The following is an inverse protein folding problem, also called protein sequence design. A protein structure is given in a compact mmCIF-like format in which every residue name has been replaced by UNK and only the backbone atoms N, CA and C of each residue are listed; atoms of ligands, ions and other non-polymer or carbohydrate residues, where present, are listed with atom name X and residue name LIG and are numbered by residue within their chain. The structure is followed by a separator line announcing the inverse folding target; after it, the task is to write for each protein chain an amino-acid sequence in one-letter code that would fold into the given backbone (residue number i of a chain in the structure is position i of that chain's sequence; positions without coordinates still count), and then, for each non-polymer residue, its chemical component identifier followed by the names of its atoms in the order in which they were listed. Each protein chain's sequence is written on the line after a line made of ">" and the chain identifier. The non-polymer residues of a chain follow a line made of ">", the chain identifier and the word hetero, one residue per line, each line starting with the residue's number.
data_IF_734539170078
#
_entry.id   IF_734539170078
#
_cell.length_a   1.000
_cell.length_b   1.000
_cell.length_c   1.000
_cell.angle_alpha   90.00
_cell.angle_beta   90.00
_cell.angle_gamma   90.00
#
_symmetry.space_group_name_H-M   'P 1'
#
loop_
_entity.id
_entity.type
_entity.pdbx_description
1 polymer ?
#
# COMPACT_ATOMS: atom_id res chain seq x y z
N UNK A 1 -20.59 49.02 10.88
CA UNK A 1 -21.33 47.67 11.25
C UNK A 1 -21.43 46.38 10.42
N UNK A 2 -21.66 45.61 11.27
CA UNK A 2 -20.75 43.81 10.82
C UNK A 2 -19.86 43.53 11.04
N UNK A 3 -19.49 42.88 12.13
CA UNK A 3 -18.42 42.60 12.35
C UNK A 3 -18.11 41.08 11.46
N UNK A 4 -17.15 41.00 11.35
CA UNK A 4 -16.25 39.90 10.57
C UNK A 4 -16.50 38.85 11.16
N UNK A 5 -17.66 37.81 10.64
CA UNK A 5 -17.70 36.24 11.22
C UNK A 5 -16.38 35.41 11.27
N UNK A 6 -15.78 35.21 12.59
CA UNK A 6 -14.75 34.07 12.68
C UNK A 6 -15.21 32.78 12.23
N UNK A 7 -14.40 32.63 10.99
CA UNK A 7 -14.50 30.94 10.90
C UNK A 7 -14.15 30.30 11.73
N UNK A 8 -14.48 29.73 12.68
CA UNK A 8 -14.64 28.45 13.44
C UNK A 8 -13.97 26.90 12.98
N UNK A 9 -12.90 27.20 13.15
CA UNK A 9 -12.22 26.05 12.73
C UNK A 9 -13.37 24.37 13.00
N UNK A 10 -14.13 24.11 12.17
CA UNK A 10 -14.93 22.77 12.85
C UNK A 10 -13.35 21.35 12.95
N UNK A 11 -12.94 21.41 13.88
CA UNK A 11 -11.94 19.78 14.21
C UNK A 11 -13.57 19.25 14.29
N UNK A 12 -13.21 18.48 13.33
CA UNK A 12 -14.13 17.31 13.24
C UNK A 12 -14.32 16.21 14.67
N UNK A 13 -15.33 16.33 15.32
CA UNK A 13 -15.61 15.60 17.13
C UNK A 13 -15.44 13.93 16.37
N UNK A 14 -14.11 13.73 16.92
CA UNK A 14 -14.04 12.10 16.73
C UNK A 14 -14.87 11.64 17.62
N UNK A 15 -16.04 11.36 17.21
CA UNK A 15 -17.20 10.96 17.74
C UNK A 15 -16.75 9.08 18.44
N UNK A 16 -16.48 8.95 19.97
CA UNK A 16 -16.99 8.04 20.71
C UNK A 16 -17.46 6.67 19.62
N UNK A 17 -16.94 6.01 19.53
CA UNK A 17 -17.71 4.48 19.06
C UNK A 17 -18.36 4.22 20.35
N UNK A 18 -19.67 4.11 20.75
CA UNK A 18 -20.72 3.52 21.83
C UNK A 18 -19.67 2.16 22.06
N UNK A 19 -20.27 1.91 23.37
CA UNK A 19 -19.96 0.77 23.75
C UNK A 19 -21.10 0.18 23.48
N UNK A 20 -21.14 -0.53 22.58
CA UNK A 20 -22.20 -1.40 22.32
C UNK A 20 -22.49 -2.46 23.14
N UNK A 21 -23.88 -2.93 23.47
CA UNK A 21 -24.30 -4.41 23.96
C UNK A 21 -23.29 -5.07 23.77
N UNK A 22 -22.71 -5.69 22.17
CA UNK A 22 -21.68 -6.49 22.31
C UNK A 22 -20.47 -6.72 22.76
N UNK A 23 -19.83 -5.35 23.49
CA UNK A 23 -18.57 -5.34 24.26
C UNK A 23 -18.55 -5.94 25.17
N UNK A 24 -19.97 -5.80 26.12
CA UNK A 24 -19.98 -6.69 27.45
C UNK A 24 -20.58 -8.07 27.19
N UNK A 25 -21.18 -8.41 26.23
CA UNK A 25 -21.07 -9.84 25.69
C UNK A 25 -20.14 -10.41 25.42
N UNK A 26 -19.29 -9.83 24.41
CA UNK A 26 -17.54 -9.75 24.52
C UNK A 26 -16.69 -10.45 25.23
N UNK A 27 -16.80 -9.80 26.33
CA UNK A 27 -16.08 -9.64 28.09
C UNK A 27 -16.08 -10.95 28.38
N UNK A 28 -17.85 -11.62 28.58
CA UNK A 28 -17.89 -13.00 29.25
C UNK A 28 -17.57 -13.92 28.35
N UNK A 29 -17.31 -13.77 27.06
CA UNK A 29 -17.52 -15.06 26.07
C UNK A 29 -16.09 -14.91 26.39
N UNK A 30 -14.71 -14.04 26.45
CA UNK A 30 -13.61 -14.51 26.72
C UNK A 30 -13.13 -15.13 27.71
N UNK A 31 -13.78 -14.79 29.15
CA UNK A 31 -13.80 -16.08 30.22
C UNK A 31 -14.21 -17.55 30.27
N UNK A 32 -15.22 -17.72 28.99
CA UNK A 32 -15.67 -19.12 28.97
C UNK A 32 -14.82 -20.32 28.35
N UNK A 33 -14.43 -21.53 29.47
CA UNK A 33 -13.46 -22.12 28.54
C UNK A 33 -14.12 -22.88 27.39
N UNK A 34 -13.15 -23.29 26.67
CA UNK A 34 -13.20 -23.41 24.51
C UNK A 34 -14.67 -24.21 24.59
N UNK A 35 -15.09 -25.49 25.46
CA UNK A 35 -15.86 -26.55 24.82
C UNK A 35 -17.43 -25.76 25.37
N UNK A 36 -16.98 -24.69 26.72
CA UNK A 36 -18.78 -24.01 26.85
C UNK A 36 -19.11 -22.79 25.84
N UNK A 37 -18.46 -22.55 24.89
CA UNK A 37 -18.67 -20.73 23.89
C UNK A 37 -19.18 -21.59 23.10
N UNK A 38 -19.42 -23.00 22.84
CA UNK A 38 -20.24 -23.15 21.40
C UNK A 38 -21.58 -23.66 22.09
N UNK A 39 -21.94 -24.12 23.41
CA UNK A 39 -23.43 -24.53 23.76
C UNK A 39 -23.72 -23.24 24.21
N UNK A 40 -23.36 -22.34 25.12
CA UNK A 40 -23.77 -21.25 25.81
C UNK A 40 -24.12 -20.37 24.52
N UNK A 41 -23.18 -19.57 23.98
CA UNK A 41 -23.42 -18.68 22.96
C UNK A 41 -23.64 -19.19 21.14
N UNK A 42 -23.39 -20.16 21.11
CA UNK A 42 -23.95 -20.17 19.38
C UNK A 42 -25.14 -21.83 19.52
N UNK A 43 -25.80 -21.66 20.65
CA UNK A 43 -26.75 -23.09 20.40
C UNK A 43 -26.37 -24.11 20.14
N UNK A 44 -24.90 -24.40 19.94
CA UNK A 44 -24.18 -25.76 19.81
C UNK A 44 -24.87 -26.18 18.33
N UNK A 45 -25.80 -27.40 18.07
CA UNK A 45 -26.22 -27.86 17.20
C UNK A 45 -27.28 -26.95 16.37
N UNK A 46 -28.04 -26.05 17.16
CA UNK A 46 -28.94 -24.94 16.15
C UNK A 46 -27.97 -23.84 16.01
N UNK A 47 -27.26 -23.31 15.72
CA UNK A 47 -26.36 -22.44 15.56
C UNK A 47 -27.03 -21.63 14.10
N UNK A 48 -27.19 -20.29 14.62
CA UNK A 48 -27.94 -19.80 13.54
C UNK A 48 -26.64 -19.48 12.55
N UNK A 49 -25.30 -19.26 12.78
CA UNK A 49 -24.51 -18.86 11.46
C UNK A 49 -24.51 -20.17 10.54
N UNK A 50 -24.65 -20.93 11.15
CA UNK A 50 -24.56 -22.73 10.23
C UNK A 50 -25.75 -22.61 9.78
N UNK A 51 -26.72 -22.22 9.33
CA UNK A 51 -27.93 -22.69 8.82
C UNK A 51 -28.11 -21.01 8.33
N UNK A 52 -28.79 -21.02 6.80
CA UNK A 52 -29.70 -20.14 6.13
C UNK A 52 -31.27 -19.84 6.59
N UNK A 53 -31.55 -20.78 7.14
CA UNK A 53 -32.65 -20.71 7.61
C UNK A 53 -33.20 -19.95 8.31
N UNK A 54 -32.51 -19.13 9.41
CA UNK A 54 -32.90 -17.44 10.55
C UNK A 54 -32.50 -16.39 9.37
N UNK A 55 -32.66 -16.44 8.32
CA UNK A 55 -32.09 -15.17 7.61
C UNK A 55 -33.03 -14.83 6.59
N UNK A 56 -32.64 -13.57 6.45
CA UNK A 56 -33.96 -13.27 5.04
C UNK A 56 -33.08 -13.10 4.04
N UNK A 57 -34.08 -13.28 2.65
CA UNK A 57 -33.15 -13.10 1.41
C UNK A 57 -32.29 -12.09 0.84
N UNK A 58 -32.34 -10.70 1.80
CA UNK A 58 -31.76 -9.93 1.58
C UNK A 58 -30.21 -9.86 3.09
N UNK A 59 -30.12 -10.68 3.56
CA UNK A 59 -29.05 -11.18 4.44
C UNK A 59 -28.50 -12.77 3.54
N UNK A 60 -28.69 -12.80 2.53
CA UNK A 60 -27.83 -14.37 1.78
C UNK A 60 -27.35 -13.75 0.11
N UNK A 61 -26.49 -12.83 0.92
CA UNK A 61 -26.18 -12.21 -1.27
C UNK A 61 -25.42 -13.76 -1.27
N UNK A 62 -24.74 -14.48 -1.02
CA UNK A 62 -24.66 -16.10 -1.48
C UNK A 62 -25.82 -16.84 -0.74
N UNK A 63 -26.87 -17.68 -1.55
CA UNK A 63 -27.96 -18.18 -1.54
C UNK A 63 -26.92 -19.70 0.01
N UNK A 64 -28.16 -19.93 0.51
CA UNK A 64 -27.89 -20.78 2.04
C UNK A 64 -26.17 -20.01 3.21
N UNK A 65 -26.27 -19.11 2.77
CA UNK A 65 -25.52 -18.57 4.01
C UNK A 65 -25.97 -17.02 4.26
N UNK A 66 -25.36 -16.83 5.49
CA UNK A 66 -25.57 -15.38 6.15
C UNK A 66 -24.40 -14.11 5.63
N UNK A 67 -24.82 -13.72 4.86
CA UNK A 67 -23.80 -13.23 3.84
C UNK A 67 -24.09 -11.50 3.16
N UNK A 68 -23.17 -10.81 3.02
CA UNK A 68 -23.52 -9.53 2.83
C UNK A 68 -22.15 -8.83 1.96
N UNK A 69 -22.76 -8.47 1.05
CA UNK A 69 -21.66 -7.72 -0.18
C UNK A 69 -21.36 -6.21 0.66
N UNK A 70 -20.24 -6.16 1.40
CA UNK A 70 -19.51 -5.05 2.14
C UNK A 70 -18.78 -4.00 1.18
N UNK A 71 -18.45 -4.22 -0.14
CA UNK A 71 -18.15 -3.37 -1.06
C UNK A 71 -18.35 -4.51 -2.01
N UNK A 72 -18.63 -3.54 -3.35
CA UNK A 72 -19.03 -4.18 -4.64
C UNK A 72 -18.26 -5.22 -5.34
N UNK A 73 -16.74 -5.66 -4.61
CA UNK A 73 -16.30 -6.83 -4.62
C UNK A 73 -15.67 -7.72 -3.89
N UNK A 74 -16.20 -7.29 -2.68
CA UNK A 74 -16.00 -8.45 -1.47
C UNK A 74 -16.62 -8.28 -0.67
N UNK A 75 -17.25 -9.79 -0.42
CA UNK A 75 -18.61 -10.34 0.04
C UNK A 75 -18.03 -11.00 1.76
N UNK A 76 -18.47 -10.48 2.93
CA UNK A 76 -18.66 -11.22 4.00
C UNK A 76 -19.58 -12.02 3.99
N UNK A 77 -19.06 -13.11 4.89
CA UNK A 77 -20.12 -14.29 4.74
C UNK A 77 -19.76 -15.16 6.50
N UNK A 78 -20.51 -15.70 6.59
CA UNK A 78 -20.54 -16.95 7.75
C UNK A 78 -19.74 -17.99 6.69
N UNK A 79 -19.14 -18.93 8.03
CA UNK A 79 -18.49 -20.14 7.55
C UNK A 79 -19.91 -21.26 6.64
N UNK A 80 -18.91 -21.57 5.18
CA UNK A 80 -19.66 -22.69 4.38
C UNK A 80 -19.94 -24.34 5.31
N UNK A 81 -21.01 -24.62 4.92
CA UNK A 81 -20.96 -26.53 5.10
C UNK A 81 -21.00 -26.99 4.25
N UNK A 82 -20.35 -28.44 4.51
CA UNK A 82 -20.69 -29.85 3.54
C UNK A 82 -22.21 -29.22 2.45
N UNK A 83 -23.13 -29.19 3.70
CA UNK A 83 -24.63 -28.69 2.98
C UNK A 83 -24.85 -27.52 2.13
N UNK A 84 -23.59 -26.59 1.97
CA UNK A 84 -23.72 -25.50 1.40
C UNK A 84 -23.10 -25.82 -0.03
N UNK A 85 -22.27 -26.69 0.06
CA UNK A 85 -21.55 -26.98 -1.21
C UNK A 85 -22.84 -27.72 -1.70
N UNK A 86 -23.22 -28.34 -1.64
CA UNK A 86 -23.80 -29.75 -1.95
C UNK A 86 -25.28 -29.20 -2.47
N UNK A 87 -26.24 -28.60 -1.57
CA UNK A 87 -28.00 -28.65 -1.50
C UNK A 87 -27.97 -27.05 -2.02
N UNK A 88 -27.36 -25.79 -1.95
CA UNK A 88 -27.12 -24.93 -2.58
C UNK A 88 -25.96 -24.34 -3.49
N UNK A 89 -25.49 -25.28 -4.25
CA UNK A 89 -24.75 -25.54 -5.25
C UNK A 89 -23.69 -24.06 -4.89
N UNK A 90 -22.87 -23.96 -4.18
CA UNK A 90 -21.97 -22.54 -3.66
C UNK A 90 -21.04 -22.34 -4.41
N UNK A 91 -20.04 -23.48 -5.26
CA UNK A 91 -19.09 -23.32 -6.22
C UNK A 91 -20.00 -22.48 -7.19
N UNK A 92 -21.00 -23.11 -7.84
CA UNK A 92 -21.61 -22.51 -9.04
C UNK A 92 -22.02 -20.96 -8.50
N UNK A 93 -22.68 -21.14 -7.66
CA UNK A 93 -23.02 -19.51 -6.94
C UNK A 93 -21.85 -18.76 -7.04
N UNK A 94 -20.58 -19.01 -6.59
CA UNK A 94 -19.56 -18.11 -7.05
C UNK A 94 -18.82 -17.76 -7.88
N UNK A 95 -18.65 -19.29 -9.07
CA UNK A 95 -18.82 -18.42 -10.60
C UNK A 95 -19.32 -17.54 -10.88
N UNK A 96 -20.56 -17.56 -10.71
CA UNK A 96 -21.88 -16.68 -10.97
C UNK A 96 -21.39 -15.44 -10.43
N UNK A 97 -21.23 -15.13 -9.29
CA UNK A 97 -20.94 -13.76 -8.66
C UNK A 97 -19.39 -13.76 -9.50
N UNK A 98 -18.84 -14.16 -9.87
CA UNK A 98 -17.26 -14.01 -10.19
C UNK A 98 -16.13 -14.33 -8.65
N UNK A 99 -17.00 -14.64 -7.98
CA UNK A 99 -15.49 -15.12 -6.94
C UNK A 99 -14.56 -15.68 -7.20
N UNK A 100 -13.78 -15.73 -7.04
CA UNK A 100 -12.44 -16.13 -7.47
C UNK A 100 -11.65 -16.31 -6.30
N UNK A 101 -11.20 -16.54 -4.78
CA UNK A 101 -10.74 -16.35 -3.77
C UNK A 101 -11.94 -16.34 -2.53
N UNK A 102 -11.44 -17.42 -1.97
CA UNK A 102 -12.06 -17.46 -0.28
C UNK A 102 -10.96 -17.39 0.97
N UNK A 103 -11.03 -16.00 1.90
CA UNK A 103 -10.28 -16.30 2.74
C UNK A 103 -10.86 -16.73 4.18
N UNK A 104 -10.36 -17.81 4.40
CA UNK A 104 -10.86 -17.95 6.32
C UNK A 104 -9.88 -17.62 7.18
N UNK A 105 -10.69 -17.26 8.16
CA UNK A 105 -9.66 -16.66 8.98
C UNK A 105 -10.11 -17.59 10.31
N UNK A 106 -11.05 -18.62 10.29
CA UNK A 106 -10.94 -19.70 11.36
C UNK A 106 -9.89 -20.52 11.41
N UNK A 107 -9.41 -20.86 12.71
CA UNK A 107 -8.56 -22.26 12.77
C UNK A 107 -9.02 -23.46 12.88
N UNK A 108 -7.61 -24.23 12.77
CA UNK A 108 -8.42 -26.03 12.45
C UNK A 108 -9.11 -26.24 13.55
N UNK A 109 -10.40 -27.16 13.73
CA UNK A 109 -10.72 -27.94 14.89
C UNK A 109 -11.67 -25.78 15.65
N UNK A 110 -11.60 -25.15 15.59
CA UNK A 110 -12.38 -23.97 15.69
C UNK A 110 -14.23 -24.09 15.52
N UNK A 111 -14.83 -24.22 16.58
CA UNK A 111 -16.27 -24.03 16.77
C UNK A 111 -16.69 -25.30 16.63
N UNK A 112 -15.71 -26.65 16.97
CA UNK A 112 -15.90 -28.38 16.81
C UNK A 112 -17.61 -28.38 17.34
N UNK A 113 -18.21 -27.74 18.63
CA UNK A 113 -19.46 -27.97 19.52
C UNK A 113 -20.45 -27.33 18.92
N UNK A 114 -20.44 -26.66 17.76
CA UNK A 114 -21.56 -26.01 16.78
C UNK A 114 -22.03 -25.98 15.48
N UNK A 115 -23.66 -26.13 14.70
CA UNK A 115 -23.49 -26.41 13.67
C UNK A 115 -23.47 -27.93 13.31
N UNK A 116 -23.29 -28.61 11.99
CA UNK A 116 -22.55 -29.36 11.66
C UNK A 116 -21.29 -30.15 11.98
N UNK A 117 -21.23 -31.12 12.62
CA UNK A 117 -19.50 -31.81 12.59
C UNK A 117 -18.47 -31.03 11.62
N UNK A 118 -17.21 -30.86 12.53
CA UNK A 118 -15.90 -30.61 11.45
C UNK A 118 -15.68 -32.05 10.56
N UNK A 119 -15.57 -31.71 9.42
CA UNK A 119 -15.09 -32.61 8.68
C UNK A 119 -12.97 -32.87 8.63
N UNK A 120 -12.58 -34.22 8.17
CA UNK A 120 -11.13 -34.53 8.31
C UNK A 120 -10.37 -32.86 8.16
N UNK A 121 -10.53 -32.48 7.06
CA UNK A 121 -9.91 -31.06 6.98
C UNK A 121 -9.99 -30.34 7.73
N UNK A 122 -11.20 -30.18 9.15
CA UNK A 122 -10.57 -29.27 10.33
C UNK A 122 -11.55 -28.06 10.36
N UNK A 123 -12.48 -28.12 9.32
CA UNK A 123 -13.81 -27.33 8.81
C UNK A 123 -14.80 -28.28 8.69
N UNK A 124 -15.92 -27.41 8.61
CA UNK A 124 -17.24 -27.86 8.27
C UNK A 124 -17.97 -28.21 7.05
N UNK A 125 -16.71 -27.98 6.29
CA UNK A 125 -16.57 -28.25 4.57
C UNK A 125 -15.27 -28.53 4.08
N UNK A 126 -14.84 -29.08 3.03
CA UNK A 126 -13.44 -29.25 2.62
C UNK A 126 -13.11 -28.65 1.64
N UNK A 127 -12.41 -27.28 2.13
CA UNK A 127 -11.34 -26.39 0.91
C UNK A 127 -11.06 -26.85 -0.41
N UNK A 128 -10.42 -28.18 -0.29
CA UNK A 128 -10.11 -28.60 -1.50
C UNK A 128 -11.07 -28.82 -2.81
N UNK A 129 -12.16 -28.52 -2.51
CA UNK A 129 -13.59 -28.20 -3.53
C UNK A 129 -13.46 -27.07 -4.61
N UNK A 130 -12.73 -26.10 -3.52
CA UNK A 130 -12.99 -24.82 -3.65
C UNK A 130 -11.71 -24.75 -4.95
N UNK A 131 -10.47 -24.83 -4.44
CA UNK A 131 -9.47 -25.36 -5.08
C UNK A 131 -9.26 -25.91 -6.54
N UNK A 132 -10.04 -26.98 -6.71
CA UNK A 132 -10.27 -28.11 -7.80
C UNK A 132 -11.39 -27.36 -8.73
N UNK A 133 -12.35 -26.32 -8.31
CA UNK A 133 -12.99 -25.95 -9.03
C UNK A 133 -12.32 -23.97 -9.61
N UNK A 134 -11.15 -23.76 -9.38
CA UNK A 134 -10.14 -22.49 -9.70
C UNK A 134 -10.39 -21.89 -8.83
N UNK A 135 -10.85 -22.04 -7.66
CA UNK A 135 -11.46 -21.04 -6.52
C UNK A 135 -10.00 -20.81 -5.71
N UNK A 136 -9.13 -19.78 -5.65
CA UNK A 136 -7.90 -19.74 -4.66
C UNK A 136 -8.49 -19.33 -3.04
N UNK A 137 -7.73 -20.86 -2.04
CA UNK A 137 -8.05 -20.61 -0.46
C UNK A 137 -7.11 -20.37 0.04
N UNK A 138 -7.62 -19.40 0.90
CA UNK A 138 -6.45 -19.16 1.83
C UNK A 138 -7.08 -19.04 3.29
N UNK A 139 -5.95 -19.53 4.44
CA UNK A 139 -6.74 -19.49 5.26
C UNK A 139 -5.33 -18.62 6.27
N UNK A 140 -6.00 -18.02 6.90
CA UNK A 140 -5.21 -16.91 8.08
C UNK A 140 -5.57 -17.42 9.11
N UNK A 141 -4.81 -18.30 10.03
CA UNK A 141 -5.09 -18.34 11.10
C UNK A 141 -5.09 -17.23 12.53
N UNK A 142 -6.21 -16.81 12.85
CA UNK A 142 -6.46 -15.76 13.78
C UNK A 142 -7.07 -16.45 14.71
N UNK A 143 -6.73 -16.97 15.83
CA UNK A 143 -6.96 -17.49 17.01
C UNK A 143 -8.64 -16.26 17.37
N UNK A 144 -9.65 -17.07 17.53
CA UNK A 144 -10.92 -16.24 17.79
C UNK A 144 -10.60 -15.69 18.81
N UNK A 145 -11.02 -14.67 19.40
CA UNK A 145 -10.55 -13.72 20.62
C UNK A 145 -9.21 -13.46 20.45
N UNK A 146 -8.07 -14.09 19.49
CA UNK A 146 -6.77 -13.87 20.08
C UNK A 146 -6.16 -12.10 19.59
N UNK A 147 -5.42 -11.56 20.11
CA UNK A 147 -4.69 -10.49 19.36
C UNK A 147 -4.03 -10.57 17.82
N UNK A 148 -4.31 -10.24 16.91
CA UNK A 148 -3.73 -10.32 15.27
C UNK A 148 -2.94 -8.86 15.61
N UNK A 149 -1.05 -9.27 14.82
CA UNK A 149 -0.21 -8.61 14.88
C UNK A 149 -0.21 -7.87 13.71
N UNK A 150 -0.01 -6.34 13.45
CA UNK A 150 -0.21 -5.37 12.32
C UNK A 150 0.51 -5.51 10.85
N UNK A 151 1.36 -6.33 11.04
CA UNK A 151 2.74 -7.71 9.73
C UNK A 151 1.31 -8.59 9.47
N UNK A 152 0.71 -9.57 10.08
CA UNK A 152 -0.02 -10.63 9.48
C UNK A 152 -1.42 -9.64 9.12
N UNK A 153 -1.81 -8.57 10.08
CA UNK A 153 -3.40 -7.45 9.22
C UNK A 153 -3.32 -6.96 7.94
N UNK A 154 -1.37 -6.67 7.79
CA UNK A 154 -1.20 -6.31 6.52
C UNK A 154 -0.89 -7.36 5.52
N UNK A 155 -0.78 -8.35 5.54
CA UNK A 155 -0.05 -9.49 4.79
C UNK A 155 -1.83 -10.14 4.32
N UNK A 156 -2.74 -10.16 5.04
CA UNK A 156 -4.28 -10.43 5.01
C UNK A 156 -4.95 -9.69 3.56
N UNK A 157 -4.33 -8.39 4.09
CA UNK A 157 -5.14 -6.91 3.46
C UNK A 157 -4.47 -6.91 2.04
N UNK A 158 -2.73 -7.33 1.77
CA UNK A 158 -2.16 -7.38 0.60
C UNK A 158 -2.69 -8.44 -0.03
N UNK A 159 -3.33 -9.20 0.58
CA UNK A 159 -3.95 -10.96 -0.68
C UNK A 159 -5.32 -10.84 -0.94
N UNK A 160 -5.82 -10.27 -0.09
CA UNK A 160 -7.33 -9.71 -0.87
C UNK A 160 -7.00 -8.84 -1.52
N UNK A 161 -6.41 -7.34 -1.89
CA UNK A 161 -6.00 -6.91 -2.71
C UNK A 161 -5.52 -7.35 -4.06
N UNK A 162 -4.52 -8.70 -3.93
CA UNK A 162 -4.23 -9.28 -5.06
C UNK A 162 -4.99 -10.31 -5.55
N UNK A 163 -5.99 -11.02 -5.18
CA UNK A 163 -7.32 -11.68 -5.35
C UNK A 163 -8.14 -11.03 -5.95
N UNK A 164 -8.47 -9.48 -6.08
CA UNK A 164 -9.26 -8.83 -6.26
C UNK A 164 -9.07 -7.71 -7.72
N UNK A 165 -7.72 -8.57 -8.26
CA UNK A 165 -7.58 -8.53 -9.38
C UNK A 165 -8.15 -10.02 -10.42
N UNK A 166 -7.88 -10.74 -10.35
CA UNK A 166 -8.65 -11.88 -10.61
C UNK A 166 -10.08 -12.28 -10.78
N UNK A 167 -11.02 -11.59 -9.59
CA UNK A 167 -12.40 -11.68 -9.47
C UNK A 167 -12.52 -10.70 -7.93
N UNK A 168 -13.91 -11.38 -7.85
CA UNK A 168 -14.18 -10.84 -5.85
C UNK A 168 -13.52 -11.49 -5.25
N UNK A 169 -13.85 -11.54 -3.87
CA UNK A 169 -13.33 -12.21 -3.17
C UNK A 169 -14.52 -12.34 -1.85
N UNK A 170 -14.68 -13.71 -1.42
CA UNK A 170 -15.54 -13.70 -0.13
C UNK A 170 -14.51 -14.46 1.08
N UNK A 171 -14.93 -13.46 2.03
CA UNK A 171 -14.32 -13.75 3.55
C UNK A 171 -14.94 -13.86 4.91
N UNK A 172 -14.57 -14.98 5.51
CA UNK A 172 -15.01 -15.36 6.39
C UNK A 172 -14.39 -15.64 7.50
N UNK A 173 -14.84 -15.85 8.71
CA UNK A 173 -14.55 -16.34 10.25
C UNK A 173 -15.87 -17.74 10.60
N UNK A 174 -16.05 -17.61 11.44
CA UNK A 174 -17.01 -18.23 11.85
C UNK A 174 -18.89 -17.73 11.61
N UNK A 175 -18.62 -16.33 12.28
CA UNK A 175 -20.34 -16.28 11.96
C UNK A 175 -20.01 -14.58 10.93
N UNK A 176 -19.05 -14.35 10.22
CA UNK A 176 -18.59 -13.71 9.58
C UNK A 176 -18.58 -11.87 9.91
N UNK A 177 -18.88 -11.91 11.23
CA UNK A 177 -18.69 -10.26 11.85
C UNK A 177 -17.39 -10.01 12.69
N UNK A 178 -16.76 -10.81 13.37
CA UNK A 178 -15.93 -10.23 14.28
C UNK A 178 -14.48 -9.82 13.15
N UNK A 179 -14.03 -10.82 12.99
CA UNK A 179 -12.27 -11.10 12.44
C UNK A 179 -12.78 -10.55 10.86
N UNK A 180 -13.70 -11.15 10.06
CA UNK A 180 -13.98 -10.18 8.82
C UNK A 180 -14.58 -9.14 8.61
N UNK A 181 -14.95 -8.18 9.87
CA UNK A 181 -15.27 -7.16 9.61
C UNK A 181 -14.14 -6.15 10.14
N UNK A 182 -13.20 -6.45 10.71
CA UNK A 182 -11.50 -6.23 10.93
C UNK A 182 -11.00 -5.38 9.76
N UNK A 183 -10.67 -7.20 8.94
CA UNK A 183 -9.94 -7.45 7.63
C UNK A 183 -10.67 -6.27 6.83
N UNK A 184 -11.87 -6.23 6.58
CA UNK A 184 -12.36 -5.35 5.75
C UNK A 184 -12.53 -3.97 6.14
N UNK A 185 -12.69 -3.75 7.21
CA UNK A 185 -12.43 -2.26 7.60
C UNK A 185 -10.53 -1.78 7.03
N UNK A 186 -9.81 -2.77 7.72
CA UNK A 186 -8.32 -2.74 7.30
C UNK A 186 -7.83 -2.60 5.79
N UNK A 187 -8.57 -3.39 5.06
CA UNK A 187 -8.67 -3.30 3.41
C UNK A 187 -9.11 -1.43 3.12
N UNK A 188 -10.21 -1.20 3.38
CA UNK A 188 -11.07 0.08 3.18
C UNK A 188 -9.48 1.07 3.81
N UNK A 189 -9.37 0.99 4.48
CA UNK A 189 -7.94 1.97 5.11
C UNK A 189 -6.65 1.64 4.57
N UNK A 190 -6.20 0.66 4.16
CA UNK A 190 -5.24 0.75 3.18
C UNK A 190 -5.54 1.05 1.86
N UNK A 191 -6.04 0.40 1.44
CA UNK A 191 -7.00 0.84 -0.59
C UNK A 191 -7.31 1.99 -0.85
N UNK A 192 -8.49 2.15 0.01
CA UNK A 192 -9.54 3.37 -0.15
C UNK A 192 -9.05 4.70 0.74
N UNK A 193 -8.15 4.40 1.78
CA UNK A 193 -7.43 5.38 2.43
C UNK A 193 -9.01 5.95 2.82
N UNK A 194 -9.70 5.31 3.46
CA UNK A 194 -10.27 5.69 4.57
C UNK A 194 -9.95 5.58 6.22
N UNK A 195 -10.40 6.44 6.68
CA UNK A 195 -10.30 6.45 8.30
C UNK A 195 -11.00 4.97 8.84
N UNK A 196 -10.18 5.00 10.34
CA UNK A 196 -10.62 3.78 10.80
C UNK A 196 -12.07 4.14 11.25
N UNK A 197 -12.25 4.86 11.49
CA UNK A 197 -14.05 5.24 12.01
C UNK A 197 -15.16 5.42 11.23
N UNK A 198 -14.60 5.90 9.51
CA UNK A 198 -15.80 5.76 8.44
C UNK A 198 -15.57 4.07 8.15
N UNK A 199 -13.91 3.54 7.83
CA UNK A 199 -13.97 2.08 7.37
C UNK A 199 -15.05 0.74 8.18
N UNK A 200 -15.20 0.90 9.94
CA UNK A 200 -15.83 0.38 10.84
C UNK A 200 -17.37 0.78 10.46
N UNK A 201 -18.00 2.09 10.42
CA UNK A 201 -19.16 2.36 9.86
C UNK A 201 -19.68 1.74 8.44
N UNK A 202 -18.58 2.23 7.46
CA UNK A 202 -19.33 1.35 5.76
C UNK A 202 -19.16 -0.16 6.06
N UNK A 203 -18.62 -1.03 7.13
CA UNK A 203 -18.68 -2.17 7.23
C UNK A 203 -20.29 -2.76 7.80
N UNK A 204 -20.04 -1.63 9.20
CA UNK A 204 -21.44 -1.85 9.78
C UNK A 204 -22.82 -1.64 9.35
N UNK A 205 -22.55 -0.54 8.22
CA UNK A 205 -23.98 -0.02 7.57
C UNK A 205 -23.91 -1.35 6.34
N UNK A 206 -23.24 -2.30 5.96
CA UNK A 206 -23.61 -3.30 5.14
C UNK A 206 -23.53 -4.43 5.98
N UNK A 207 -23.28 -4.60 6.84
CA UNK A 207 -23.18 -5.65 7.56
C UNK A 207 -23.28 -5.14 9.46
N UNK A 208 -25.10 -5.35 9.93
CA UNK A 208 -24.85 -5.16 10.96
C UNK A 208 -23.95 -6.04 11.97
N UNK A 209 -23.76 -5.50 13.22
CA UNK A 209 -22.92 -6.23 14.17
C UNK A 209 -21.26 -6.47 13.78
N UNK A 210 -20.61 -6.31 12.80
CA UNK A 210 -19.49 -6.23 12.30
C UNK A 210 -18.68 -5.69 13.31
N UNK A 211 -17.57 -5.69 13.58
CA UNK A 211 -16.22 -5.78 14.61
C UNK A 211 -17.22 -5.44 15.69
N UNK A 212 -16.92 -6.71 16.78
CA UNK A 212 -17.44 -6.86 17.79
C UNK A 212 -17.11 -6.63 18.83
N UNK A 213 -16.27 -6.23 19.10
CA UNK A 213 -15.44 -5.88 20.41
C UNK A 213 -14.43 -4.88 20.21
N UNK A 214 -13.68 -4.14 21.73
CA UNK A 214 -13.07 -3.30 21.82
C UNK A 214 -11.75 -3.30 21.25
N UNK A 215 -11.48 -4.59 21.44
CA UNK A 215 -10.26 -4.87 21.39
C UNK A 215 -10.13 -5.07 19.42
N UNK A 216 -10.81 -5.57 18.51
CA UNK A 216 -11.36 -5.09 17.63
C UNK A 216 -11.19 -3.93 16.81
N UNK A 217 -12.12 -3.08 17.69
CA UNK A 217 -11.73 -1.48 16.91
C UNK A 217 -10.63 -1.12 17.00
N UNK A 218 -10.45 -1.01 18.65
CA UNK A 218 -8.72 -0.70 18.92
C UNK A 218 -7.66 -1.28 17.54
N UNK A 219 -7.91 -2.30 16.92
CA UNK A 219 -6.46 -3.44 16.54
C UNK A 219 -6.68 -2.57 15.00
N UNK A 220 -8.14 -2.32 14.77
CA UNK A 220 -8.50 -1.40 13.06
C UNK A 220 -7.75 0.29 13.32
N UNK A 221 -7.93 0.61 14.79
CA UNK A 221 -7.50 2.11 15.09
C UNK A 221 -5.97 2.18 15.11
N UNK A 222 -5.52 0.99 15.37
CA UNK A 222 -3.90 1.09 15.47
C UNK A 222 -3.73 0.52 13.90
N UNK A 223 -3.99 -0.46 13.49
CA UNK A 223 -3.83 -0.05 11.85
C UNK A 223 -3.53 0.98 10.93
N UNK A 224 -5.30 2.13 10.96
CA UNK A 224 -5.13 3.49 10.04
C UNK A 224 -3.75 3.81 11.13
N UNK A 225 -3.40 4.34 12.06
CA UNK A 225 -2.30 4.80 12.82
C UNK A 225 -1.05 4.71 11.99
N UNK A 226 -0.74 3.26 12.11
CA UNK A 226 0.26 2.66 11.72
C UNK A 226 1.00 3.15 10.11
N UNK A 227 -0.27 2.82 8.99
CA UNK A 227 -0.21 3.63 8.12
C UNK A 227 0.08 4.64 7.70
N UNK A 228 -0.67 5.78 8.83
CA UNK A 228 -0.60 7.10 8.58
C UNK A 228 1.14 7.65 9.32
N UNK A 229 1.50 7.56 10.14
CA UNK A 229 3.39 7.11 10.83
C UNK A 229 3.93 6.71 9.73
N UNK A 230 3.78 5.53 8.84
CA UNK A 230 4.77 4.61 8.18
C UNK A 230 4.44 5.21 6.71
N UNK A 231 3.34 5.16 6.00
CA UNK A 231 2.69 4.78 4.74
C UNK A 231 3.21 6.66 4.16
N UNK A 232 3.38 7.55 5.16
CA UNK A 232 3.56 8.99 4.06
C UNK A 232 4.51 8.36 2.82
N UNK A 233 4.50 9.11 1.74
CA UNK A 233 5.63 9.03 0.22
C UNK A 233 6.53 9.89 0.66
N UNK A 234 6.41 11.31 1.29
CA UNK A 234 7.24 11.50 1.79
C UNK A 234 7.45 12.04 2.95
N UNK A 235 8.05 11.65 3.71
CA UNK A 235 8.58 11.55 5.16
C UNK A 235 8.96 13.22 5.35
N UNK A 236 9.54 13.47 7.06
CA UNK A 236 9.72 14.65 7.23
C UNK A 236 11.22 14.79 7.20
N UNK A 237 11.86 15.97 6.93
CA UNK A 237 12.96 16.58 6.46
C UNK A 237 13.87 15.58 7.60
N UNK A 238 15.29 14.74 6.95
CA UNK A 238 16.22 14.07 7.46
C UNK A 238 15.54 13.17 9.09
N UNK A 239 14.28 12.46 8.56
CA UNK A 239 13.77 11.52 9.75
C UNK A 239 14.37 10.25 9.39
N UNK A 240 14.57 9.59 8.34
CA UNK A 240 14.42 8.08 8.06
C UNK A 240 16.04 7.74 7.21
N UNK A 241 16.42 6.61 7.42
CA UNK A 241 17.22 6.31 6.96
C UNK A 241 16.90 5.35 5.36
N UNK A 242 17.67 5.68 4.22
CA UNK A 242 16.74 4.86 3.29
C UNK A 242 16.77 3.35 3.46
N UNK A 243 17.24 2.99 3.86
CA UNK A 243 17.30 1.44 4.78
C UNK A 243 15.79 1.00 5.14
N UNK A 244 15.64 1.88 6.03
CA UNK A 244 13.94 2.27 7.08
C UNK A 244 13.07 2.47 6.29
N UNK A 245 13.65 3.44 5.27
CA UNK A 245 12.07 3.76 4.27
C UNK A 245 11.85 2.26 3.16
N UNK A 246 12.76 1.63 2.56
CA UNK A 246 12.93 0.44 1.78
C UNK A 246 12.43 -0.85 2.70
N UNK A 247 12.72 -0.56 3.66
CA UNK A 247 11.93 -1.27 3.82
C UNK A 247 10.19 -1.39 4.87
N UNK A 248 10.12 -0.52 4.98
CA UNK A 248 8.82 -0.01 5.12
C UNK A 248 7.91 0.00 3.59
N UNK A 249 8.45 0.43 2.95
CA UNK A 249 7.66 0.47 1.53
C UNK A 249 7.50 -0.69 1.23
N UNK A 250 8.34 -2.03 1.60
CA UNK A 250 8.23 -3.72 1.41
C UNK A 250 7.22 -3.92 2.12
N UNK A 251 7.11 -3.37 3.08
CA UNK A 251 5.60 -3.84 4.41
C UNK A 251 4.58 -3.24 3.31
N UNK A 252 4.94 -1.51 3.21
CA UNK A 252 3.57 -1.91 2.85
C UNK A 252 2.69 -1.32 1.23
N UNK A 253 3.36 -1.94 0.40
CA UNK A 253 3.01 -1.63 -0.66
C UNK A 253 2.76 -3.63 -1.01
N UNK A 254 1.79 -3.49 -2.21
CA UNK A 254 1.09 -5.13 -2.38
C UNK A 254 2.58 -6.07 -3.34
N UNK A 255 2.22 -7.51 -3.21
CA UNK A 255 3.07 -7.81 -3.08
C UNK A 255 4.19 -8.04 -4.71
N UNK A 256 2.91 -7.34 -5.82
CA UNK A 256 3.41 -6.79 -6.84
C UNK A 256 4.06 -6.15 -7.25
N UNK A 257 4.14 -4.92 -6.49
CA UNK A 257 4.75 -3.18 -6.19
C UNK A 257 5.76 -3.78 -5.58
N UNK A 258 5.61 -4.17 -4.34
CA UNK A 258 7.18 -4.48 -3.66
C UNK A 258 8.10 -5.43 -4.42
N UNK A 259 7.55 -6.29 -5.32
CA UNK A 259 8.72 -6.86 -5.92
C UNK A 259 9.50 -6.35 -7.27
N UNK A 260 8.33 -5.68 -7.73
CA UNK A 260 8.69 -4.14 -8.39
C UNK A 260 9.69 -2.86 -8.25
N UNK A 261 9.53 -2.91 -7.28
CA UNK A 261 10.17 -1.58 -6.43
C UNK A 261 10.98 -1.71 -4.95
N UNK A 262 11.35 -3.67 -5.05
CA UNK A 262 12.54 -3.69 -3.80
C UNK A 262 13.52 -3.31 -4.01
N UNK A 263 14.04 -2.41 -4.64
CA UNK A 263 15.54 -1.68 -5.30
C UNK A 263 15.60 -0.35 -5.45
N UNK A 264 14.23 0.25 -5.76
CA UNK A 264 14.08 1.74 -5.47
C UNK A 264 12.91 2.02 -4.80
N UNK A 265 13.09 3.63 -4.23
CA UNK A 265 12.21 4.21 -3.68
C UNK A 265 11.12 4.22 -5.17
N UNK A 266 9.75 3.95 -4.61
CA UNK A 266 8.80 4.08 -5.52
C UNK A 266 8.04 5.49 -6.38
N UNK A 267 8.39 6.66 -4.93
CA UNK A 267 7.83 7.72 -5.25
C UNK A 267 9.15 8.80 -6.00
N UNK A 268 10.17 7.81 -5.86
CA UNK A 268 11.12 8.41 -7.27
C UNK A 268 10.86 8.14 -7.85
N UNK A 269 10.69 6.59 -8.34
CA UNK A 269 10.73 6.29 -9.48
C UNK A 269 9.68 6.39 -10.12
N UNK A 270 7.99 6.86 -9.81
CA UNK A 270 6.84 7.45 -10.38
C UNK A 270 7.19 9.12 -10.89
N UNK A 271 7.96 9.20 -9.94
CA UNK A 271 8.60 10.79 -10.30
C UNK A 271 8.90 10.81 -11.26
N UNK A 272 10.23 10.55 -11.36
CA UNK A 272 11.40 10.39 -12.31
C UNK A 272 10.96 9.65 -13.65
N UNK A 273 9.75 8.97 -13.69
CA UNK A 273 9.01 8.33 -14.63
C UNK A 273 8.20 9.21 -15.65
N UNK A 274 7.15 10.14 -15.25
CA UNK A 274 6.68 11.36 -14.99
C UNK A 274 7.33 12.46 -15.76
N UNK A 275 9.00 12.19 -14.85
CA UNK A 275 9.70 13.87 -15.54
C UNK A 275 10.33 13.68 -16.81
N UNK A 276 10.77 12.08 -16.99
CA UNK A 276 11.26 11.90 -18.56
C UNK A 276 10.17 11.82 -19.60
N UNK A 277 8.82 11.47 -19.23
CA UNK A 277 7.68 11.55 -20.33
C UNK A 277 7.44 12.51 -20.35
N UNK A 278 7.58 14.14 -19.82
CA UNK A 278 7.51 15.49 -19.70
C UNK A 278 8.50 16.00 -20.58
N UNK A 279 10.51 15.79 -20.53
CA UNK A 279 10.93 16.05 -20.84
C UNK A 279 11.24 15.58 -22.94
N UNK A 280 11.33 14.48 -22.59
CA UNK A 280 11.21 13.57 -23.69
C UNK A 280 10.11 13.64 -24.76
N UNK A 281 8.62 13.59 -24.25
CA UNK A 281 7.72 14.12 -24.86
C UNK A 281 6.54 12.61 -24.45
N UNK A 282 4.76 12.79 -24.41
CA UNK A 282 4.44 11.83 -23.80
C UNK A 282 4.08 10.88 -25.05
N UNK A 283 4.27 10.94 -26.29
CA UNK A 283 2.93 10.40 -27.32
C UNK A 283 3.62 9.33 -28.41
N UNK A 284 4.78 9.28 -28.23
CA UNK A 284 5.22 8.06 -29.15
C UNK A 284 5.29 6.35 -28.56
N UNK A 285 5.58 5.60 -29.22
CA UNK A 285 5.47 4.22 -28.41
C UNK A 285 7.00 3.72 -28.61
N UNK A 286 7.89 4.76 -28.80
CA UNK A 286 9.37 4.69 -29.07
C UNK A 286 9.93 4.90 -27.61
N UNK A 287 9.54 6.26 -27.10
CA UNK A 287 10.21 6.73 -25.97
C UNK A 287 9.47 6.40 -25.23
N UNK A 288 8.31 5.73 -25.20
CA UNK A 288 7.87 4.91 -23.98
C UNK A 288 8.41 3.88 -23.62
N UNK A 289 8.81 2.84 -24.64
CA UNK A 289 9.71 2.07 -24.83
C UNK A 289 11.07 2.14 -24.43
N UNK A 290 11.65 3.50 -24.77
CA UNK A 290 13.36 3.42 -24.12
C UNK A 290 13.07 4.43 -22.91
N UNK A 291 12.24 5.25 -22.09
CA UNK A 291 12.16 5.23 -20.89
C UNK A 291 11.91 3.87 -19.88
N UNK A 292 11.21 2.62 -20.76
CA UNK A 292 10.74 1.29 -19.61
C UNK A 292 12.29 0.51 -19.55
N UNK A 293 12.81 0.64 -20.61
CA UNK A 293 14.26 0.16 -20.77
C UNK A 293 15.15 0.94 -19.60
N UNK A 294 15.40 2.15 -19.63
CA UNK A 294 16.48 2.79 -18.85
C UNK A 294 15.97 2.72 -17.55
N UNK A 295 14.49 2.71 -17.43
CA UNK A 295 14.44 2.26 -15.58
C UNK A 295 14.13 1.23 -15.17
N UNK A 296 14.58 0.18 -16.18
CA UNK A 296 15.04 -1.34 -15.67
C UNK A 296 16.34 -1.63 -15.89
N UNK A 297 17.09 -0.88 -16.44
CA UNK A 297 18.81 -0.82 -16.43
C UNK A 297 19.31 -0.60 -14.67
N UNK A 298 18.58 -0.30 -14.17
CA UNK A 298 19.31 0.53 -12.97
C UNK A 298 18.98 -1.00 -11.43
N UNK A 299 17.91 -2.35 -11.83
CA UNK A 299 18.08 -3.20 -11.10
C UNK A 299 19.20 -4.28 -11.13
N UNK A 300 19.79 -4.27 -10.23
CA UNK A 300 21.26 -5.68 -10.25
C UNK A 300 20.44 -6.81 -10.83
N UNK A 301 19.34 -7.43 -10.74
CA UNK A 301 19.03 -8.47 -10.83
C UNK A 301 18.74 -8.61 -11.98
N UNK A 302 18.78 -7.95 -13.49
CA UNK A 302 18.53 -7.77 -14.71
C UNK A 302 20.25 -8.19 -14.88
N UNK A 303 20.19 -8.66 -16.57
CA UNK A 303 21.57 -9.11 -17.19
C UNK A 303 22.12 -7.24 -17.71
N UNK A 304 20.63 -6.42 -18.32
CA UNK A 304 20.68 -5.17 -18.54
C UNK A 304 21.38 -4.45 -17.12
N UNK A 305 21.94 -4.98 -15.95
CA UNK A 305 22.68 -3.89 -15.30
C UNK A 305 24.30 -4.21 -15.63
N UNK A 306 24.60 -4.59 -16.39
CA UNK A 306 25.92 -4.73 -17.09
C UNK A 306 25.45 -4.62 -18.75
N UNK A 307 24.73 -4.88 -19.02
CA UNK A 307 24.56 -4.21 -20.63
C UNK A 307 24.97 -2.50 -21.16
N UNK A 308 25.72 -2.64 -22.23
CA UNK A 308 25.71 -1.19 -22.97
C UNK A 308 24.12 -0.33 -23.00
N UNK A 309 24.39 0.74 -22.87
CA UNK A 309 23.10 1.50 -23.22
C UNK A 309 22.29 1.50 -23.99
N UNK A 310 20.74 1.62 -23.87
CA UNK A 310 19.77 1.34 -24.98
C UNK A 310 20.41 2.32 -25.66
N UNK A 311 20.04 2.37 -27.02
CA UNK A 311 20.46 3.32 -28.22
C UNK A 311 19.88 4.45 -28.52
N UNK A 312 20.19 5.23 -29.23
CA UNK A 312 20.23 6.82 -29.42
C UNK A 312 18.73 7.31 -28.57
N UNK A 313 19.16 8.04 -27.80
CA UNK A 313 18.31 8.66 -26.83
C UNK A 313 17.14 9.51 -28.06
N UNK A 314 16.19 9.81 -27.32
CA UNK A 314 14.94 10.51 -28.27
C UNK A 314 15.51 12.06 -27.81
N UNK A 315 16.01 13.05 -28.49
CA UNK A 315 16.54 14.06 -27.93
C UNK A 315 15.29 15.16 -28.00
N UNK A 316 15.61 15.20 -26.27
CA UNK A 316 14.42 16.57 -25.71
C UNK A 316 14.89 17.86 -26.85
N UNK A 317 13.49 18.44 -26.89
CA UNK A 317 13.51 19.85 -27.53
C UNK A 317 14.37 21.01 -26.42
N UNK A 318 15.05 22.06 -26.85
CA UNK A 318 15.64 22.47 -26.65
C UNK A 318 15.04 23.42 -25.47
N UNK A 319 13.75 24.24 -25.80
CA UNK A 319 13.11 24.40 -25.03
C UNK A 319 13.05 23.91 -23.91
N UNK A 320 12.63 22.60 -23.65
CA UNK A 320 12.25 21.62 -22.56
C UNK A 320 13.73 21.34 -21.52
N UNK A 321 15.26 21.27 -22.24
CA UNK A 321 16.18 21.46 -21.76
C UNK A 321 16.35 22.68 -20.73
N UNK A 322 16.22 23.58 -21.79
CA UNK A 322 16.23 24.84 -20.64
C UNK A 322 14.96 25.05 -19.55
N UNK A 323 14.02 24.82 -20.04
CA UNK A 323 12.98 24.55 -18.48
C UNK A 323 13.54 23.47 -17.61
N UNK A 324 13.86 22.27 -18.02
CA UNK A 324 14.81 21.58 -17.10
C UNK A 324 16.00 22.35 -16.09
N UNK A 325 16.81 22.83 -16.42
CA UNK A 325 18.12 23.89 -16.15
C UNK A 325 17.45 24.55 -15.01
N UNK A 326 16.02 25.39 -15.44
CA UNK A 326 15.22 26.46 -14.64
C UNK A 326 14.87 25.69 -13.65
N UNK A 327 14.56 25.33 -13.45
CA UNK A 327 13.56 24.05 -12.34
C UNK A 327 14.90 23.34 -11.57
N UNK A 328 15.92 22.74 -12.34
CA UNK A 328 17.09 22.10 -11.19
C UNK A 328 17.28 23.75 -10.50
N UNK A 329 17.57 24.71 -11.05
CA UNK A 329 18.92 26.23 -10.42
C UNK A 329 17.52 26.43 -9.26
N UNK A 330 15.65 26.17 -9.64
CA UNK A 330 14.91 27.04 -8.75
C UNK A 330 15.02 26.00 -7.67
N UNK A 331 15.13 25.13 -7.35
CA UNK A 331 15.15 23.94 -6.28
C UNK A 331 16.63 24.16 -5.64
N UNK A 332 17.77 24.70 -6.29
CA UNK A 332 18.49 24.75 -5.96
C UNK A 332 18.80 26.10 -5.36
N UNK A 333 17.98 26.90 -5.72
CA UNK A 333 18.01 28.04 -5.15
C UNK A 333 17.17 28.25 -3.49
N UNK A 334 16.36 27.40 -3.77
CA UNK A 334 15.06 27.62 -2.69
C UNK A 334 15.12 26.28 -1.87
N UNK A 335 16.35 25.80 -1.37
CA UNK A 335 16.57 24.80 -0.43
C UNK A 335 15.61 24.37 0.18
N UNK A 336 14.42 23.91 0.64
CA UNK A 336 13.50 23.83 1.26
C UNK A 336 12.85 25.03 2.04
N UNK A 337 13.21 26.49 1.39
CA UNK A 337 12.35 27.38 1.87
C UNK A 337 11.18 27.51 1.32
N UNK A 338 11.32 27.51 0.00
CA UNK A 338 10.02 28.35 -0.63
C UNK A 338 8.42 27.32 -1.34
N UNK A 339 8.46 26.14 -0.17
CA UNK A 339 7.29 25.97 -0.23
C UNK A 339 5.61 26.70 0.47
N UNK A 340 6.38 27.88 0.88
CA UNK A 340 5.40 28.77 1.59
C UNK A 340 4.90 29.73 0.38
N UNK A 341 5.27 29.17 -0.80
CA UNK A 341 4.04 30.08 -2.04
C UNK A 341 2.56 29.40 -1.96
N UNK A 342 1.95 30.21 -1.92
CA UNK A 342 0.76 30.17 -1.69
C UNK A 342 -0.45 28.93 -2.73
N UNK A 343 0.40 28.35 -3.34
CA UNK A 343 0.22 27.59 -4.43
C UNK A 343 -0.55 26.34 -3.46
N UNK A 344 -1.67 26.02 -4.09
CA UNK A 344 -2.40 24.90 -3.28
C UNK A 344 -1.15 23.32 -3.55
N UNK A 345 -1.13 23.30 -5.04
CA UNK A 345 -0.12 22.14 -5.18
C UNK A 345 1.58 21.86 -4.31
N UNK A 346 1.91 23.12 -4.15
CA UNK A 346 3.39 23.17 -3.32
C UNK A 346 2.70 22.97 -1.87
N UNK A 347 1.91 23.42 -1.37
CA UNK A 347 0.96 22.76 -0.02
C UNK A 347 1.09 21.36 0.25
N UNK A 348 0.32 20.19 -0.94
CA UNK A 348 -0.08 19.51 -0.93
C UNK A 348 1.67 18.39 -0.91
N UNK A 349 2.31 18.75 -1.69
CA UNK A 349 3.83 18.29 -1.50
C UNK A 349 4.14 18.25 -0.46
N UNK A 350 4.47 19.85 0.80
CA UNK A 350 4.69 20.01 1.90
C UNK A 350 4.15 19.16 2.96
N UNK A 351 3.36 18.75 2.81
CA UNK A 351 2.27 17.99 4.08
C UNK A 351 2.58 16.34 3.45
N UNK A 352 2.94 15.83 2.16
CA UNK A 352 3.31 14.86 2.46
C UNK A 352 1.56 14.17 2.34
N UNK A 353 0.65 14.65 1.59
CA UNK A 353 -0.82 14.19 1.48
C UNK A 353 -1.07 12.91 0.80
N UNK A 354 0.11 12.48 0.17
CA UNK A 354 -0.34 11.16 -0.01
C UNK A 354 0.58 9.98 -0.13
N UNK A 355 0.42 8.85 -0.40
CA UNK A 355 0.68 7.47 0.79
C UNK A 355 1.60 6.57 -0.69
N UNK A 356 2.43 5.71 0.05
CA UNK A 356 3.55 5.21 -0.83
C UNK A 356 2.66 3.81 -2.15
N UNK A 357 1.42 3.53 -1.71
CA UNK A 357 0.91 2.85 -2.06
C UNK A 357 0.15 3.31 -2.88
N UNK A 358 -0.17 4.38 -3.27
CA UNK A 358 -1.35 5.63 -4.00
C UNK A 358 -0.45 6.43 -4.72
N UNK A 359 0.68 6.91 -4.38
CA UNK A 359 1.59 7.65 -5.71
C UNK A 359 1.42 7.72 -6.25
N UNK A 360 1.52 6.70 -7.46
CA UNK A 360 1.69 6.73 -9.00
C UNK A 360 0.14 7.12 -9.37
N UNK A 361 -1.16 6.81 -8.77
CA UNK A 361 -2.11 7.60 -9.27
C UNK A 361 -2.42 8.27 -8.86
N UNK A 362 -1.93 9.43 -7.89
CA UNK A 362 -1.64 10.49 -7.33
C UNK A 362 -0.86 11.40 -8.01
N UNK A 363 0.42 11.59 -8.41
CA UNK A 363 1.28 11.82 -9.41
C UNK A 363 0.74 11.95 -10.46
N UNK A 364 0.09 11.18 -10.74
CA UNK A 364 -0.15 11.10 -12.45
C UNK A 364 -1.68 11.81 -12.23
N UNK A 365 -2.56 12.10 -12.02
CA UNK A 365 -3.39 12.69 -11.29
C UNK A 365 -3.36 14.35 -11.20
N UNK A 366 -2.21 14.95 -10.31
CA UNK A 366 -2.42 16.10 -10.47
C UNK A 366 -1.04 16.54 -11.02
N UNK A 367 0.10 16.26 -10.97
CA UNK A 367 1.62 16.62 -11.56
C UNK A 367 2.21 16.52 -12.86
N UNK A 368 1.55 15.47 -13.37
CA UNK A 368 1.99 14.87 -14.92
C UNK A 368 2.19 16.33 -15.68
N UNK A 369 2.70 16.34 -16.47
CA UNK A 369 3.38 17.59 -17.46
C UNK A 369 4.08 18.71 -16.10
N UNK A 370 4.21 18.81 -15.41
CA UNK A 370 4.38 19.94 -13.98
C UNK A 370 5.88 19.80 -13.99
N UNK A 371 6.49 20.00 -14.84
CA UNK A 371 8.09 19.31 -14.53
C UNK A 371 8.93 19.96 -13.17
N UNK A 372 8.16 21.64 -13.01
CA UNK A 372 9.20 22.16 -11.42
C UNK A 372 8.22 20.92 -10.39
N UNK A 373 6.85 20.55 -10.36
CA UNK A 373 6.42 20.13 -9.12
C UNK A 373 6.79 18.54 -8.94
N UNK A 374 6.97 18.10 -10.18
CA UNK A 374 7.77 16.42 -10.06
C UNK A 374 9.61 16.72 -9.45
N UNK A 375 9.70 17.74 -9.86
CA UNK A 375 11.06 17.95 -9.16
C UNK A 375 11.34 18.27 -7.91
N UNK A 376 9.90 19.00 -7.19
CA UNK A 376 9.80 19.24 -5.55
C UNK A 376 9.74 18.05 -4.99
N UNK A 377 8.88 17.29 -5.92
CA UNK A 377 8.70 15.49 -5.19
C UNK A 377 9.79 14.99 -4.95
N UNK A 378 10.75 15.00 -5.42
CA UNK A 378 12.16 14.01 -6.20
C UNK A 378 12.60 14.57 -4.82
N UNK A 379 13.32 16.35 -4.68
CA UNK A 379 13.74 17.15 -3.46
C UNK A 379 13.31 16.28 -2.19
N UNK A 380 11.83 16.72 -1.82
CA UNK A 380 11.64 16.36 -0.56
C UNK A 380 11.73 14.88 -0.26
N UNK A 381 11.46 13.99 -0.91
CA UNK A 381 12.20 12.76 -1.06
C UNK A 381 13.17 12.33 -0.44
N UNK A 382 14.44 13.20 -1.51
CA UNK A 382 15.53 13.11 -0.71
C UNK A 382 15.68 13.61 0.26
N UNK A 383 15.61 14.93 0.79
CA UNK A 383 15.73 15.38 1.96
C UNK A 383 15.22 15.06 2.80
N UNK A 384 13.99 13.84 2.78
CA UNK A 384 13.55 13.54 4.17
C UNK A 384 14.76 12.08 4.42
N UNK A 385 15.56 11.71 3.87
CA UNK A 385 16.54 11.19 4.23
C UNK A 385 17.73 12.04 5.15
N UNK A 386 17.98 10.99 6.10
CA UNK A 386 19.48 11.07 6.90
C UNK A 386 20.80 10.88 6.40
N UNK A 387 21.59 12.01 6.22
CA UNK A 387 22.77 12.41 5.58
C UNK A 387 24.07 11.76 6.53
N UNK A 388 25.04 11.28 5.87
CA UNK A 388 25.07 10.89 3.93
C UNK A 388 23.94 9.61 3.73
N UNK A 389 23.63 10.15 2.45
CA UNK A 389 23.06 8.52 2.21
C UNK A 389 24.08 7.58 1.92
N UNK A 390 24.91 8.21 0.74
CA UNK A 390 26.17 7.01 0.36
C UNK A 390 27.46 7.92 0.98
N UNK A 391 28.27 6.86 1.62
CA UNK A 391 29.42 7.70 2.05
C UNK A 391 30.23 8.39 0.95
N UNK A 392 31.37 9.69 1.68
CA UNK A 392 31.55 10.58 1.11
C UNK A 392 32.65 9.95 -0.25
N UNK A 393 33.45 8.29 0.90
CA UNK A 393 34.45 7.68 0.03
C UNK A 393 34.19 7.34 -1.05
N UNK A 394 33.07 6.73 -1.46
CA UNK A 394 32.43 5.90 -2.36
C UNK A 394 31.59 6.90 -3.50
N UNK A 395 31.69 7.79 -3.34
CA UNK A 395 31.61 8.94 -4.30
C UNK A 395 32.61 9.22 -5.04
N UNK A 396 34.00 9.26 -4.33
CA UNK A 396 35.10 9.65 -4.86
C UNK A 396 35.73 8.59 -5.46
N UNK A 397 35.24 7.04 -5.00
CA UNK A 397 35.99 6.07 -5.89
C UNK A 397 35.56 5.78 -7.04
N UNK A 398 35.97 4.38 -7.63
CA UNK A 398 35.31 4.29 -8.54
C UNK A 398 34.53 3.05 -8.02
N UNK A 399 33.10 2.88 -7.77
CA UNK A 399 31.91 2.53 -7.39
C UNK A 399 32.43 1.03 -7.34
N UNK A 400 32.70 0.39 -6.01
CA UNK A 400 33.27 -0.71 -5.80
C UNK A 400 32.39 -1.58 -6.44
N UNK A 401 32.25 -2.57 -6.93
CA UNK A 401 31.32 -3.95 -6.87
C UNK A 401 31.87 -4.46 -5.39
N UNK A 402 30.60 -3.93 -4.29
CA UNK A 402 30.80 -4.46 -3.04
C UNK A 402 29.79 -5.84 -3.42
N UNK A 403 30.12 -7.07 -2.85
CA UNK A 403 28.96 -8.32 -2.79
C UNK A 403 27.99 -7.13 -1.58
N UNK A 404 27.90 -7.19 -0.58
CA UNK A 404 27.08 -6.68 0.28
C UNK A 404 26.23 -5.61 -0.52
N UNK A 405 24.52 -5.83 -0.63
CA UNK A 405 24.06 -5.17 -0.96
C UNK A 405 23.70 -3.87 -0.08
N UNK A 406 24.15 -2.97 -0.71
CA UNK A 406 23.63 -1.49 0.09
C UNK A 406 22.52 -1.08 -0.72
N UNK A 407 21.42 -0.50 -0.33
CA UNK A 407 20.17 0.19 -0.95
C UNK A 407 21.00 1.35 -2.21
N UNK A 408 21.73 1.89 -1.39
CA UNK A 408 22.24 3.13 -1.79
C UNK A 408 22.74 2.77 -3.50
N UNK A 409 23.54 2.22 -3.79
CA UNK A 409 24.03 1.76 -5.15
C UNK A 409 23.36 1.53 -6.35
N UNK A 410 21.87 1.14 -6.04
CA UNK A 410 20.68 0.66 -6.70
C UNK A 410 20.55 2.27 -6.88
N UNK A 411 20.14 3.29 -6.01
CA UNK A 411 19.53 4.27 -6.00
C UNK A 411 20.64 5.74 -6.93
N UNK A 412 21.64 5.29 -6.96
CA UNK A 412 22.85 6.09 -7.27
C UNK A 412 22.86 5.85 -8.76
N UNK A 413 23.42 4.88 -9.09
CA UNK A 413 22.59 4.61 -10.72
C UNK A 413 21.72 5.04 -11.05
N UNK A 414 20.56 4.30 -10.84
CA UNK A 414 19.45 5.14 -11.05
C UNK A 414 19.35 6.59 -11.17
N UNK A 415 19.63 7.57 -10.44
CA UNK A 415 20.18 9.02 -10.77
C UNK A 415 21.08 9.20 -11.93
N UNK A 416 22.14 8.67 -11.88
CA UNK A 416 22.59 8.59 -12.79
C UNK A 416 22.50 8.85 -14.10
N UNK A 417 21.83 7.30 -14.70
CA UNK A 417 21.08 7.03 -15.91
C UNK A 417 20.32 7.67 -16.20
N UNK A 418 19.28 8.02 -15.13
CA UNK A 418 18.08 9.36 -15.62
C UNK A 418 18.40 10.37 -15.65
N UNK A 419 19.40 11.21 -14.73
CA UNK A 419 19.26 12.43 -14.71
C UNK A 419 20.50 12.41 -16.21
N UNK A 420 21.22 11.87 -16.19
CA UNK A 420 22.31 12.05 -17.65
C UNK A 420 21.15 12.35 -18.67
N UNK A 421 20.21 11.08 -18.85
CA UNK A 421 19.30 11.38 -19.79
C UNK A 421 18.79 12.59 -20.30
N UNK A 422 18.15 13.31 -19.00
CA UNK A 422 17.39 14.59 -18.90
C UNK A 422 18.76 16.10 -19.15
N UNK A 423 19.82 15.48 -19.31
CA UNK A 423 20.85 16.55 -19.61
C UNK A 423 20.88 17.15 -21.04
N UNK A 424 20.98 18.12 -21.08
CA UNK A 424 21.62 18.36 -22.83
C UNK A 424 23.48 18.59 -22.50
N UNK A 425 24.33 17.69 -21.65
CA UNK A 425 25.30 18.05 -21.67
C UNK A 425 25.84 18.90 -20.64
N UNK A 426 24.74 19.82 -19.75
CA UNK A 426 24.79 20.15 -18.39
C UNK A 426 25.26 19.25 -17.32
N UNK A 427 26.29 18.45 -17.22
CA UNK A 427 26.35 17.80 -16.33
C UNK A 427 26.82 18.17 -14.74
N UNK A 428 26.98 19.57 -14.70
CA UNK A 428 27.63 20.48 -13.55
C UNK A 428 26.66 20.47 -12.24
N UNK A 429 25.32 20.59 -13.34
CA UNK A 429 24.28 21.71 -12.26
C UNK A 429 23.63 20.42 -11.59
N UNK A 430 23.32 19.07 -12.24
CA UNK A 430 22.94 17.99 -11.66
C UNK A 430 23.70 17.10 -11.19
N UNK A 431 25.32 17.53 -11.19
CA UNK A 431 25.87 16.79 -9.77
C UNK A 431 25.77 17.80 -8.77
N UNK A 432 25.70 19.15 -8.84
CA UNK A 432 25.72 19.75 -7.58
C UNK A 432 23.91 19.39 -7.08
N UNK A 433 23.29 19.11 -8.18
CA UNK A 433 21.86 18.59 -7.30
C UNK A 433 21.84 16.93 -6.76
N UNK A 434 22.48 16.54 -7.37
CA UNK A 434 22.92 14.85 -6.89
C UNK A 434 23.74 15.01 -5.63
N UNK A 435 24.49 16.02 -5.73
CA UNK A 435 25.91 16.17 -4.44
C UNK A 435 25.00 16.78 -3.18
N UNK A 436 24.42 17.54 -3.19
CA UNK A 436 22.92 18.25 -2.54
C UNK A 436 21.98 17.16 -1.43
N UNK A 437 21.87 15.90 -2.87
CA UNK A 437 20.34 14.95 -2.17
C UNK A 437 21.56 13.96 -1.36
N UNK A 438 22.53 13.66 -1.92
CA UNK A 438 23.50 13.32 -0.94
C UNK A 438 23.92 13.21 0.45
N UNK A 439 24.74 14.79 0.67
CA UNK A 439 25.49 14.65 1.50
C UNK A 439 24.52 16.35 2.36
N UNK A 440 23.89 16.94 1.71
CA UNK A 440 22.91 18.63 2.32
C UNK A 440 24.16 19.35 2.05
N UNK A 441 23.75 20.69 1.71
CA UNK A 441 24.10 22.04 1.58
C UNK A 441 25.66 22.01 1.77
N UNK A 442 25.92 21.89 3.56
CA UNK A 442 26.91 22.27 4.35
C UNK A 442 28.06 21.37 3.98
N UNK A 443 27.59 20.17 2.90
CA UNK A 443 28.87 19.41 2.92
C UNK A 443 29.02 18.66 1.26
N UNK A 444 28.31 19.44 0.52
CA UNK A 444 29.10 19.91 -0.79
C UNK A 444 30.58 19.84 -1.18
N UNK A 445 31.25 18.93 -1.34
CA UNK A 445 32.44 19.22 -1.71
C UNK A 445 32.99 19.10 -3.54
N UNK A 446 33.07 20.03 -4.16
CA UNK A 446 34.18 20.48 -5.24
C UNK A 446 34.17 19.03 -5.56
N UNK A 447 35.21 18.35 -5.37
CA UNK A 447 36.15 17.07 -5.69
C UNK A 447 34.90 16.14 -5.93
N UNK A 448 33.72 15.98 -4.85
CA UNK A 448 32.64 15.18 -5.78
C UNK A 448 31.72 15.85 -6.58
N UNK A 449 31.37 16.88 -6.65
CA UNK A 449 31.06 17.27 -7.72
C UNK A 449 31.62 16.91 -9.09
N UNK A 450 32.88 17.48 -9.31
CA UNK A 450 33.67 16.49 -10.46
C UNK A 450 33.43 15.08 -10.80
N UNK A 451 33.64 14.77 -9.70
CA UNK A 451 33.41 12.96 -9.37
C UNK A 451 32.18 12.75 -9.99
N UNK A 452 31.18 13.41 -9.35
CA UNK A 452 29.89 12.89 -10.14
C UNK A 452 29.50 13.07 -11.56
N UNK A 453 29.73 13.93 -11.90
CA UNK A 453 30.16 14.68 -13.19
C UNK A 453 30.67 13.76 -14.11
N UNK A 454 31.90 13.57 -14.17
CA UNK A 454 32.67 12.39 -14.17
C UNK A 454 31.99 11.37 -14.53
N UNK A 455 30.78 10.75 -13.74
CA UNK A 455 30.72 9.83 -14.03
C UNK A 455 29.00 9.98 -14.54
N UNK A 456 28.38 10.91 -14.70
CA UNK A 456 26.92 11.47 -15.53
C UNK A 456 27.72 11.60 -16.86
N UNK A 457 28.67 11.72 -17.25
CA UNK A 457 29.82 11.71 -18.89
C UNK A 457 29.93 11.20 -18.91
N UNK A 458 30.17 9.59 -18.32
CA UNK A 458 30.41 7.85 -18.81
C UNK A 458 29.00 6.86 -19.04
N UNK A 459 28.05 7.52 -18.36
CA UNK A 459 26.37 7.17 -18.33
C UNK A 459 26.50 7.54 -20.07
#
# INVERSE_FOLDING_TARGET
>A
MKGRKETSNVLASCSRVPLSHLSIRYGILSATPWSWRCKLYCKGAKCKYCSWKPWSLKEQAIRGLYSSWVTENIVAMSRPTAKTFTDDNLVAQFHKANIRAVINLQMLGEHDSCGPELLPSGFTYNPEILMQNGIQFYNFVWPDFGTLGIDILLDIVKIVHCSLRQGKVAIHCHAGLGRTGVVIAAYMIWAEHFTYAEAISRVRTARPNSVQSNKQIRLVKDFGMFLEKNGAALPKTGTMYLKDYMLMQMKILSSSQARKYHHIPKVLHVAMEELLYVVHGELDGRTRRWITNILKCTSRIGREFTEKWPARLPVPSKAKLQEFDICICGVMENYGEILDSGDKDAKIIKNGAFKMNNCKKFIRTNFRGKMLLLFRILDQLMNSFIKPIIPKEELLGNLRRNNEHMDWQCLNRYLLVTMASLSNGNHRNIAKLISYWYLSKSATDDDIIVALQNHLQRV
#
